data_IF_941646562496
#
_entry.id   IF_941646562496
#
_cell.length_a   1.000
_cell.length_b   1.000
_cell.length_c   1.000
_cell.angle_alpha   90.00
_cell.angle_beta   90.00
_cell.angle_gamma   90.00
#
_symmetry.space_group_name_H-M   'P 1'
#
loop_
_entity.id
_entity.type
_entity.pdbx_description
1 polymer ?
#
# COMPACT_ATOMS: atom_id res chain seq x y z
N UNK A 1 18.63 42.95 55.71
CA UNK A 1 19.03 41.45 56.96
C UNK A 1 20.02 40.94 56.15
N UNK A 2 21.24 40.89 56.95
CA UNK A 2 22.47 39.92 56.74
C UNK A 2 22.88 38.71 56.40
N UNK A 3 23.53 37.93 55.54
CA UNK A 3 24.62 37.40 55.59
C UNK A 3 25.08 36.17 56.41
N UNK A 4 24.36 35.20 57.04
CA UNK A 4 24.61 34.52 57.95
C UNK A 4 23.72 33.26 57.50
N UNK A 5 23.48 32.70 56.50
CA UNK A 5 22.84 31.43 55.96
C UNK A 5 23.52 30.90 54.74
N UNK A 6 24.48 32.20 53.97
CA UNK A 6 25.56 30.98 53.13
C UNK A 6 26.53 29.92 53.09
N UNK A 7 26.43 29.44 54.28
CA UNK A 7 28.04 28.91 55.37
C UNK A 7 27.62 27.39 56.16
N UNK A 8 26.53 26.79 55.41
CA UNK A 8 26.75 25.10 56.33
C UNK A 8 26.19 24.20 55.23
N UNK A 9 26.23 23.92 54.08
CA UNK A 9 26.02 23.01 52.84
C UNK A 9 27.06 23.25 51.88
N UNK A 10 28.71 23.68 52.31
CA UNK A 10 29.79 23.31 51.24
C UNK A 10 30.89 22.72 51.99
N UNK A 11 30.79 21.47 51.91
CA UNK A 11 31.44 20.24 52.00
C UNK A 11 31.28 18.95 51.54
N UNK A 12 30.29 18.86 50.47
CA UNK A 12 30.02 17.41 49.98
C UNK A 12 29.65 17.42 48.50
N UNK A 13 29.98 18.83 47.63
CA UNK A 13 29.36 18.86 46.04
C UNK A 13 30.86 18.62 45.45
N UNK A 14 31.37 19.49 45.52
CA UNK A 14 32.82 19.87 45.33
C UNK A 14 33.77 18.45 44.24
N UNK A 15 33.70 17.34 45.01
CA UNK A 15 34.58 16.24 44.46
C UNK A 15 33.66 14.88 43.54
N UNK A 16 32.41 15.45 43.64
CA UNK A 16 31.72 14.79 42.38
C UNK A 16 31.53 15.13 41.15
N UNK A 17 32.04 16.61 41.19
CA UNK A 17 32.01 17.14 39.67
C UNK A 17 33.22 17.07 38.59
N UNK A 18 34.03 17.09 39.46
CA UNK A 18 35.64 17.12 38.81
C UNK A 18 36.30 15.70 38.45
N UNK A 19 35.59 14.52 39.34
CA UNK A 19 36.12 13.46 38.66
C UNK A 19 34.87 12.75 37.32
N UNK A 20 33.80 13.35 37.16
CA UNK A 20 32.98 13.21 35.92
C UNK A 20 33.22 13.62 34.57
N UNK A 21 33.98 15.02 34.69
CA UNK A 21 34.12 15.77 33.32
C UNK A 21 35.82 15.17 32.78
N UNK A 22 36.37 14.66 33.57
CA UNK A 22 37.25 14.47 33.39
C UNK A 22 37.59 13.05 32.68
N UNK A 23 36.60 12.11 32.84
CA UNK A 23 36.75 10.68 32.05
C UNK A 23 35.36 10.48 30.32
N UNK A 24 34.80 12.10 30.21
CA UNK A 24 33.96 12.11 29.14
C UNK A 24 35.13 13.04 27.97
N UNK A 25 36.32 13.43 28.46
CA UNK A 25 37.70 14.58 27.73
C UNK A 25 38.30 13.10 26.78
N UNK A 26 38.44 12.22 27.38
CA UNK A 26 39.32 11.25 26.76
C UNK A 26 38.52 10.12 25.55
N UNK A 27 37.49 10.30 25.84
CA UNK A 27 36.53 9.18 25.23
C UNK A 27 35.99 10.34 23.69
N UNK A 28 36.18 11.34 23.43
CA UNK A 28 35.78 11.76 22.57
C UNK A 28 36.65 11.93 21.34
N UNK A 29 37.99 12.28 22.02
CA UNK A 29 39.88 12.70 21.07
C UNK A 29 39.74 11.16 20.71
N UNK A 30 39.49 9.99 20.56
CA UNK A 30 40.32 8.87 19.76
C UNK A 30 39.57 8.56 18.79
N UNK A 31 37.64 8.69 19.30
CA UNK A 31 36.82 8.96 18.28
C UNK A 31 36.44 9.98 17.17
N UNK A 32 37.19 10.91 17.17
CA UNK A 32 37.57 12.45 16.19
C UNK A 32 38.58 11.87 15.05
N UNK A 33 39.67 10.81 15.81
CA UNK A 33 40.82 10.63 14.97
C UNK A 33 40.90 9.48 14.10
N UNK A 34 40.15 8.13 14.75
CA UNK A 34 39.39 7.41 14.00
C UNK A 34 38.39 7.21 12.97
N UNK A 35 37.42 8.14 12.78
CA UNK A 35 36.73 8.99 11.94
C UNK A 35 37.19 9.81 10.92
N UNK A 36 38.33 10.60 10.94
CA UNK A 36 39.14 11.28 10.24
C UNK A 36 40.06 10.74 9.06
N UNK A 37 40.16 9.41 9.81
CA UNK A 37 41.48 8.30 8.68
C UNK A 37 40.54 7.18 8.61
N UNK A 38 39.12 7.17 8.68
CA UNK A 38 37.90 6.29 8.15
C UNK A 38 37.51 7.11 6.70
N UNK A 39 37.50 8.31 6.20
CA UNK A 39 37.50 9.14 5.27
C UNK A 39 38.27 9.73 4.24
N UNK A 40 39.50 9.38 4.66
CA UNK A 40 40.55 9.90 3.59
C UNK A 40 41.15 8.48 3.10
N UNK A 41 40.95 7.14 3.47
CA UNK A 41 41.33 6.09 2.83
C UNK A 41 40.10 5.69 2.18
N UNK A 42 39.70 5.27 0.70
CA UNK A 42 38.45 4.74 0.19
C UNK A 42 38.47 3.24 0.55
N UNK A 43 37.22 3.07 0.89
CA UNK A 43 37.38 1.29 1.89
C UNK A 43 36.53 0.71 0.92
N UNK A 44 37.79 -0.42 0.34
CA UNK A 44 37.46 -1.70 0.20
C UNK A 44 37.73 -2.36 1.12
N UNK A 45 36.89 -2.97 2.06
CA UNK A 45 36.99 -4.44 3.18
C UNK A 45 37.32 -5.65 2.22
N UNK A 46 38.52 -6.06 2.72
CA UNK A 46 38.39 -7.30 2.36
C UNK A 46 38.43 -8.49 2.87
N UNK A 47 38.10 -9.63 2.75
CA UNK A 47 37.78 -10.96 3.72
C UNK A 47 39.64 -11.58 4.09
N UNK A 48 38.79 -12.34 4.79
CA UNK A 48 40.60 -12.76 5.19
C UNK A 48 41.96 -14.06 4.41
N UNK A 49 40.88 -13.76 3.38
CA UNK A 49 42.03 -14.05 1.82
C UNK A 49 42.00 -13.48 0.96
N UNK A 50 42.31 -11.87 1.32
CA UNK A 50 42.49 -10.80 0.50
C UNK A 50 41.46 -10.29 -0.64
N UNK A 51 40.32 -10.79 -0.87
CA UNK A 51 39.65 -10.30 -1.59
C UNK A 51 38.46 -9.41 -1.35
N UNK A 52 38.44 -7.96 -2.19
CA UNK A 52 37.94 -6.83 -2.34
C UNK A 52 36.43 -7.40 -2.22
N UNK A 53 35.62 -6.94 -1.35
CA UNK A 53 34.17 -7.27 -0.94
C UNK A 53 33.65 -5.71 -2.01
N UNK A 54 33.77 -6.08 -3.20
CA UNK A 54 32.68 -4.62 -4.11
C UNK A 54 31.05 -5.31 -3.47
N UNK A 55 31.03 -4.09 -2.85
CA UNK A 55 29.15 -4.22 -2.95
C UNK A 55 28.60 -4.16 -4.33
N UNK A 56 28.27 -5.73 -4.24
CA UNK A 56 26.89 -5.80 -5.73
C UNK A 56 26.01 -4.75 -6.13
N UNK A 57 26.34 -3.82 -6.90
CA UNK A 57 24.63 -3.03 -7.20
C UNK A 57 24.55 -3.74 -7.89
N UNK A 58 24.81 -5.51 -8.28
CA UNK A 58 24.28 -6.08 -9.42
C UNK A 58 23.01 -7.00 -9.43
N UNK A 59 22.10 -6.69 -8.47
CA UNK A 59 20.92 -7.71 -8.27
C UNK A 59 19.63 -6.58 -8.16
N UNK A 60 19.34 -5.63 -9.43
CA UNK A 60 18.79 -4.60 -9.65
C UNK A 60 17.63 -5.31 -10.43
N UNK A 61 16.67 -5.16 -10.43
CA UNK A 61 15.22 -5.61 -11.91
C UNK A 61 15.79 -4.88 -12.98
N UNK A 62 16.28 -5.15 -13.89
CA UNK A 62 16.46 -4.37 -15.53
C UNK A 62 15.32 -4.43 -16.21
N UNK A 63 14.77 -3.50 -16.79
CA UNK A 63 13.67 -3.50 -17.71
C UNK A 63 13.87 -4.25 -18.96
N UNK A 64 13.23 -4.16 -19.91
CA UNK A 64 13.53 -4.04 -21.40
C UNK A 64 12.58 -3.95 -21.49
N UNK A 65 12.63 -3.17 -23.43
CA UNK A 65 11.89 -2.35 -24.13
C UNK A 65 11.54 -3.36 -25.37
N UNK A 66 9.75 -3.29 -25.82
CA UNK A 66 10.00 -4.11 -26.93
C UNK A 66 8.75 -2.89 -28.12
N UNK A 67 8.51 -3.19 -28.89
CA UNK A 67 7.60 -2.30 -29.47
C UNK A 67 5.72 -3.42 -29.56
N UNK A 68 5.04 -2.83 -29.22
CA UNK A 68 3.22 -2.81 -28.98
C UNK A 68 2.44 -2.97 -29.69
N UNK A 69 2.80 -2.40 -31.07
CA UNK A 69 2.18 -1.55 -32.00
C UNK A 69 1.91 -0.28 -31.95
N UNK A 70 0.47 0.57 -32.98
CA UNK A 70 0.37 1.66 -33.13
C UNK A 70 -0.58 2.13 -32.68
N UNK A 71 -0.92 3.61 -32.30
CA UNK A 71 -2.02 4.29 -32.32
C UNK A 71 -2.85 4.65 -33.56
N UNK A 72 -4.33 5.06 -33.51
CA UNK A 72 -4.95 5.64 -34.88
C UNK A 72 -3.75 6.65 -35.66
N UNK A 73 -3.18 7.40 -35.05
CA UNK A 73 -2.25 8.15 -35.22
C UNK A 73 -1.02 8.13 -36.00
N UNK A 74 -0.75 6.62 -36.03
CA UNK A 74 0.23 6.08 -36.58
C UNK A 74 2.18 6.35 -35.47
N UNK A 75 1.40 7.00 -34.43
CA UNK A 75 2.82 6.59 -33.36
C UNK A 75 2.86 5.52 -33.01
N UNK A 76 3.86 5.17 -32.58
CA UNK A 76 4.22 3.78 -31.98
C UNK A 76 4.26 3.97 -30.92
N UNK A 77 3.62 2.75 -29.57
CA UNK A 77 3.62 2.01 -28.35
C UNK A 77 4.73 1.43 -27.90
N UNK A 78 5.45 1.58 -27.03
CA UNK A 78 6.92 0.39 -26.43
C UNK A 78 5.36 0.29 -25.28
N UNK A 79 6.29 -1.11 -24.77
CA UNK A 79 5.97 -2.16 -23.71
C UNK A 79 7.18 -2.07 -22.88
N UNK A 80 7.35 -2.14 -21.93
CA UNK A 80 8.57 -2.27 -21.09
C UNK A 80 7.92 -3.58 -20.15
N UNK A 81 8.68 -4.77 -20.26
CA UNK A 81 8.44 -5.75 -18.90
C UNK A 81 10.16 -5.63 -17.63
N UNK A 82 9.75 -5.74 -16.45
CA UNK A 82 10.24 -6.11 -15.74
C UNK A 82 10.18 -7.59 -15.25
N UNK A 83 11.33 -8.00 -15.08
CA UNK A 83 10.86 -9.53 -14.47
C UNK A 83 12.35 -9.91 -13.12
N UNK A 84 11.47 -10.28 -12.33
CA UNK A 84 12.58 -10.31 -11.14
C UNK A 84 12.83 -11.77 -10.66
N UNK A 85 13.91 -11.72 -9.45
CA UNK A 85 14.35 -13.47 -9.29
C UNK A 85 13.17 -14.13 -8.89
N UNK A 86 11.90 -13.70 -8.59
CA UNK A 86 10.74 -14.49 -7.89
C UNK A 86 9.70 -14.85 -8.92
N UNK A 87 10.17 -14.73 -10.26
CA UNK A 87 9.00 -15.18 -11.59
C UNK A 87 7.91 -14.20 -11.06
N UNK A 88 7.85 -12.81 -10.58
CA UNK A 88 6.99 -11.77 -10.89
C UNK A 88 7.34 -11.40 -12.51
N UNK A 89 6.67 -11.03 -13.02
CA UNK A 89 7.03 -10.21 -14.28
C UNK A 89 5.67 -9.21 -14.51
N UNK A 90 5.98 -7.47 -14.43
CA UNK A 90 5.05 -6.44 -14.65
C UNK A 90 5.17 -6.25 -16.42
N UNK A 91 4.40 -5.73 -16.70
CA UNK A 91 4.54 -5.33 -18.33
C UNK A 91 4.00 -3.88 -18.10
N UNK A 92 4.24 -2.67 -18.88
CA UNK A 92 3.76 -1.43 -19.20
C UNK A 92 4.00 -0.94 -20.24
N UNK A 93 2.99 -0.07 -20.96
CA UNK A 93 2.80 0.51 -22.11
C UNK A 93 3.06 2.24 -22.50
N UNK A 94 3.75 2.23 -22.96
CA UNK A 94 4.05 4.06 -23.28
C UNK A 94 2.55 5.06 -23.18
N UNK A 95 1.53 3.92 -23.98
CA UNK A 95 -0.32 4.69 -24.18
C UNK A 95 -0.43 4.22 -22.38
N UNK A 96 -1.10 5.79 -21.95
CA UNK A 96 -1.75 5.59 -21.05
C UNK A 96 -0.52 5.18 -19.29
N UNK A 97 0.66 5.66 -19.87
CA UNK A 97 1.47 4.75 -18.80
C UNK A 97 0.72 3.45 -17.87
N UNK A 98 0.25 2.48 -19.07
CA UNK A 98 -0.72 1.53 -18.78
C UNK A 98 0.09 0.49 -18.32
N UNK A 99 -0.14 -0.27 -16.95
CA UNK A 99 0.37 -1.78 -16.53
C UNK A 99 -0.93 -2.46 -17.20
N UNK A 100 0.03 -3.51 -18.13
CA UNK A 100 -1.10 -4.30 -18.81
C UNK A 100 -0.60 -5.69 -18.43
N UNK A 101 0.31 -6.19 -17.57
CA UNK A 101 0.17 -7.48 -17.12
C UNK A 101 1.02 -7.45 -15.90
N UNK A 102 -0.06 -8.46 -14.88
CA UNK A 102 1.26 -8.82 -13.67
C UNK A 102 0.69 -10.16 -13.44
N UNK A 103 2.25 -10.97 -13.89
CA UNK A 103 2.42 -12.55 -13.83
C UNK A 103 2.77 -12.74 -12.48
N UNK A 104 2.24 -13.63 -11.42
CA UNK A 104 2.47 -14.04 -10.54
C UNK A 104 2.40 -15.56 -9.84
N UNK A 105 3.39 -15.95 -9.43
CA UNK A 105 3.14 -17.49 -8.50
C UNK A 105 1.71 -17.45 -8.06
N UNK A 106 1.51 -18.87 -7.79
CA UNK A 106 0.80 -19.20 -6.90
C UNK A 106 1.47 -19.92 -5.87
N UNK A 107 0.74 -20.69 -4.90
CA UNK A 107 1.73 -21.12 -3.36
C UNK A 107 2.06 -22.22 -3.99
N UNK A 108 1.61 -22.69 -5.27
CA UNK A 108 1.93 -23.95 -5.98
C UNK A 108 2.78 -23.78 -7.15
N UNK A 109 3.34 -22.30 -7.38
CA UNK A 109 4.02 -22.48 -8.63
C UNK A 109 3.59 -22.13 -10.06
N UNK A 110 2.25 -22.05 -9.99
CA UNK A 110 1.29 -21.69 -11.13
C UNK A 110 1.00 -20.19 -11.50
N UNK A 111 2.04 -19.70 -12.87
CA UNK A 111 1.86 -18.14 -12.93
C UNK A 111 0.98 -17.97 -13.72
N UNK A 112 -0.34 -16.91 -13.25
CA UNK A 112 -1.07 -16.23 -14.16
C UNK A 112 -0.92 -14.78 -14.02
N UNK A 113 -1.79 -13.96 -14.80
CA UNK A 113 -1.71 -12.80 -15.13
C UNK A 113 -3.08 -12.31 -14.07
N UNK A 114 -2.44 -12.01 -12.87
CA UNK A 114 -3.62 -11.18 -12.07
C UNK A 114 -4.05 -9.63 -12.31
N UNK A 115 -3.78 -9.22 -13.45
CA UNK A 115 -4.30 -7.71 -14.08
C UNK A 115 -5.06 -8.13 -15.09
N UNK A 116 -6.29 -7.79 -15.51
CA UNK A 116 -7.27 -7.28 -16.23
C UNK A 116 -6.70 -6.11 -17.36
N UNK A 117 -6.86 -6.66 -18.56
CA UNK A 117 -5.87 -5.52 -19.84
C UNK A 117 -6.26 -5.84 -21.28
N UNK A 118 -5.61 -5.93 -22.10
CA UNK A 118 -5.95 -6.19 -23.55
C UNK A 118 -4.43 -6.27 -24.53
N UNK A 119 -5.05 -6.98 -25.65
CA UNK A 119 -3.73 -7.56 -26.64
C UNK A 119 -2.68 -6.37 -27.26
N UNK A 120 -3.30 -5.39 -27.82
CA UNK A 120 -2.96 -4.61 -28.77
C UNK A 120 -3.12 -3.34 -28.20
N UNK A 121 -2.27 -1.78 -28.54
CA UNK A 121 -2.33 -1.00 -28.43
C UNK A 121 -3.59 -0.10 -29.08
N UNK A 122 -4.40 -0.53 -29.96
CA UNK A 122 -5.36 -0.14 -30.46
C UNK A 122 -6.25 -0.46 -29.58
N UNK A 123 -6.70 -1.16 -29.03
CA UNK A 123 -7.67 -1.76 -28.11
C UNK A 123 -7.57 -0.94 -27.07
N UNK A 124 -6.70 -0.40 -26.37
CA UNK A 124 -6.63 0.46 -25.27
C UNK A 124 -6.50 1.25 -25.59
N UNK A 125 -6.59 2.27 -26.83
CA UNK A 125 -7.03 3.48 -27.58
C UNK A 125 -8.42 3.69 -27.63
N UNK A 126 -9.06 2.38 -28.49
CA UNK A 126 -10.38 2.69 -28.84
C UNK A 126 -11.25 2.54 -27.72
N UNK A 127 -11.22 1.39 -26.74
CA UNK A 127 -12.40 1.00 -25.31
C UNK A 127 -12.41 2.04 -24.38
N UNK A 128 -11.21 2.80 -24.69
CA UNK A 128 -10.82 3.89 -23.52
C UNK A 128 -11.68 3.77 -22.04
N UNK A 129 -10.80 2.49 -21.41
CA UNK A 129 -11.79 2.10 -20.22
C UNK A 129 -11.33 2.68 -19.03
N UNK A 130 -9.67 2.95 -19.28
CA UNK A 130 -8.76 3.20 -18.26
C UNK A 130 -8.27 2.06 -17.25
N UNK A 131 -8.86 1.14 -17.71
CA UNK A 131 -7.94 0.03 -17.26
C UNK A 131 -6.67 -0.44 -17.18
N UNK A 132 -5.88 -0.39 -15.93
CA UNK A 132 -4.39 -0.39 -15.58
C UNK A 132 -3.72 1.04 -15.86
N UNK A 133 -4.50 1.86 -16.80
CA UNK A 133 -3.81 3.08 -16.73
C UNK A 133 -3.72 4.17 -15.80
N UNK A 134 -2.89 5.34 -15.88
CA UNK A 134 -2.46 6.38 -14.95
C UNK A 134 -3.67 6.84 -15.62
N UNK A 135 -3.55 7.60 -14.37
CA UNK A 135 -5.42 8.94 -14.01
C UNK A 135 -4.65 10.10 -13.58
N UNK A 136 -5.33 11.44 -14.61
CA UNK A 136 -4.68 12.43 -13.96
C UNK A 136 -5.41 13.43 -15.18
N UNK A 137 -5.48 14.99 -15.05
CA UNK A 137 -4.50 15.38 -14.11
C UNK A 137 -5.42 15.56 -12.79
N UNK A 138 -6.41 15.16 -12.56
CA UNK A 138 -7.17 14.82 -11.53
C UNK A 138 -7.90 13.36 -11.45
N UNK A 139 -8.00 12.76 -10.58
CA UNK A 139 -8.32 11.09 -10.38
C UNK A 139 -9.59 11.40 -9.44
N UNK A 140 -10.22 10.87 -9.54
CA UNK A 140 -11.60 10.65 -9.35
C UNK A 140 -12.79 12.07 -9.72
N UNK A 141 -13.74 11.82 -9.10
CA UNK A 141 -14.84 13.18 -9.51
C UNK A 141 -14.26 14.39 -9.02
N UNK A 142 -14.76 15.35 -9.53
CA UNK A 142 -14.82 17.38 -9.36
C UNK A 142 -16.60 17.28 -9.21
N UNK A 143 -17.17 17.77 -8.69
CA UNK A 143 -18.07 18.41 -8.76
C UNK A 143 -18.36 19.43 -9.48
N UNK A 144 -19.42 19.75 -10.28
CA UNK A 144 -19.48 20.69 -10.96
C UNK A 144 -19.22 21.01 -12.73
N UNK A 145 -17.74 19.93 -12.34
CA UNK A 145 -16.68 19.83 -13.24
C UNK A 145 -15.66 21.79 -13.09
N UNK A 146 -15.87 21.87 -11.94
CA UNK A 146 -14.90 23.47 -11.95
C UNK A 146 -14.38 23.27 -10.67
N UNK A 147 -13.36 24.66 -10.41
CA UNK A 147 -12.83 24.91 -9.15
C UNK A 147 -12.28 25.84 -9.36
N UNK A 148 -12.15 26.71 -7.77
CA UNK A 148 -11.36 27.67 -7.55
C UNK A 148 -9.99 28.43 -7.07
N UNK A 149 -9.29 28.82 -7.47
CA UNK A 149 -7.49 29.23 -7.45
C UNK A 149 -7.49 30.84 -7.52
N UNK A 150 -7.16 31.26 -6.07
CA UNK A 150 -7.43 32.51 -5.69
C UNK A 150 -8.39 33.42 -6.42
N UNK A 151 -9.55 32.80 -5.54
CA UNK A 151 -11.17 33.43 -6.46
C UNK A 151 -11.55 33.47 -8.17
N UNK A 152 -10.16 32.83 -8.53
CA UNK A 152 -10.83 32.75 -10.06
C UNK A 152 -11.60 31.44 -10.13
N UNK A 153 -12.54 31.47 -11.09
CA UNK A 153 -13.18 30.02 -11.29
C UNK A 153 -12.06 29.40 -12.44
N UNK A 154 -12.50 27.91 -12.68
CA UNK A 154 -12.00 27.42 -13.63
C UNK A 154 -13.21 26.03 -14.01
N UNK A 155 -13.39 26.56 -15.19
CA UNK A 155 -13.82 25.01 -16.18
C UNK A 155 -13.45 23.76 -16.52
N UNK A 156 -13.32 22.68 -16.13
CA UNK A 156 -12.80 21.57 -17.04
C UNK A 156 -13.93 20.89 -17.29
N UNK A 157 -13.43 19.57 -18.65
CA UNK A 157 -14.69 19.15 -19.21
C UNK A 157 -15.66 18.20 -18.40
N UNK A 158 -16.87 18.30 -18.86
CA UNK A 158 -17.77 17.56 -18.23
C UNK A 158 -18.12 16.62 -18.50
N UNK A 159 -17.17 15.53 -18.83
CA UNK A 159 -17.35 14.32 -18.75
C UNK A 159 -18.24 13.06 -18.57
N UNK A 160 -18.81 13.54 -17.12
CA UNK A 160 -19.75 12.49 -16.31
C UNK A 160 -21.14 13.39 -16.36
N UNK A 161 -21.97 14.12 -16.82
CA UNK A 161 -23.17 14.74 -16.90
C UNK A 161 -22.57 16.32 -16.65
N UNK A 162 -23.12 16.54 -15.21
CA UNK A 162 -22.51 17.70 -14.78
C UNK A 162 -20.98 17.90 -14.30
N UNK A 163 -20.19 16.73 -13.93
CA UNK A 163 -19.18 16.42 -13.48
C UNK A 163 -18.01 15.95 -13.97
N UNK A 164 -16.98 16.47 -13.63
CA UNK A 164 -15.51 15.67 -14.17
C UNK A 164 -14.86 14.73 -13.50
N UNK A 165 -14.59 13.85 -14.18
CA UNK A 165 -13.65 12.37 -13.67
C UNK A 165 -12.57 11.90 -14.38
N UNK A 166 -11.62 11.38 -13.87
CA UNK A 166 -9.97 11.11 -13.85
C UNK A 166 -9.61 11.79 -15.15
N UNK A 167 -9.83 13.35 -14.90
CA UNK A 167 -9.13 14.15 -15.93
C UNK A 167 -10.11 14.42 -17.41
N UNK A 168 -11.01 14.23 -17.30
CA UNK A 168 -11.77 14.63 -18.21
C UNK A 168 -11.97 13.61 -19.64
N UNK A 169 -12.53 14.27 -20.73
CA UNK A 169 -12.98 13.25 -22.01
C UNK A 169 -11.41 12.27 -22.61
N UNK A 170 -9.89 13.13 -22.29
CA UNK A 170 -9.01 12.26 -22.86
C UNK A 170 -7.67 12.85 -21.54
N UNK A 171 -7.73 12.00 -20.26
CA UNK A 171 -7.25 12.27 -19.47
C UNK A 171 -5.90 11.61 -20.03
N UNK A 172 -5.17 11.54 -18.76
CA UNK A 172 -3.41 11.30 -18.66
C UNK A 172 -3.86 9.44 -19.68
N UNK A 173 -4.78 8.90 -19.25
CA UNK A 173 -4.75 7.66 -19.29
C UNK A 173 -4.81 7.29 -21.13
N UNK A 174 -5.07 8.41 -21.99
CA UNK A 174 -5.24 8.32 -23.14
C UNK A 174 -4.15 9.30 -23.79
N UNK A 175 -3.24 9.32 -23.22
CA UNK A 175 -2.13 9.72 -23.26
C UNK A 175 -0.57 9.13 -23.80
N UNK A 176 -0.02 9.78 -24.63
CA UNK A 176 1.27 8.34 -25.12
C UNK A 176 2.21 9.63 -24.51
N UNK A 177 2.92 8.92 -23.44
CA UNK A 177 4.08 9.05 -22.64
C UNK A 177 5.41 8.96 -23.46
N UNK A 178 6.60 10.50 -22.89
CA UNK A 178 7.75 9.99 -23.57
C UNK A 178 8.25 9.00 -22.22
N UNK A 179 8.48 7.78 -22.59
CA UNK A 179 9.22 6.27 -22.03
C UNK A 179 10.65 6.29 -22.30
N UNK A 180 11.46 6.24 -21.04
CA UNK A 180 12.55 5.75 -20.94
C UNK A 180 12.92 5.03 -19.98
N UNK A 181 14.21 4.10 -20.58
CA UNK A 181 14.56 3.37 -18.93
C UNK A 181 15.48 4.16 -18.63
N UNK A 182 15.73 3.87 -17.53
CA UNK A 182 16.58 4.98 -16.75
C UNK A 182 16.94 4.24 -15.68
N UNK A 183 18.64 3.28 -15.80
CA UNK A 183 18.81 2.11 -14.71
C UNK A 183 17.84 1.28 -14.47
N UNK A 184 17.51 0.70 -13.39
CA UNK A 184 16.16 -0.51 -12.95
C UNK A 184 14.69 0.31 -13.17
N UNK A 185 14.64 1.44 -13.43
CA UNK A 185 13.35 2.16 -13.90
C UNK A 185 12.88 2.54 -14.90
N UNK A 186 11.18 2.39 -15.23
CA UNK A 186 11.04 2.87 -16.20
C UNK A 186 10.47 4.70 -16.11
N UNK A 187 11.04 5.29 -16.49
CA UNK A 187 10.35 7.01 -16.28
C UNK A 187 9.41 7.25 -17.66
N UNK A 188 8.03 7.72 -17.57
CA UNK A 188 7.17 8.31 -18.56
C UNK A 188 6.86 9.48 -18.09
N UNK A 189 7.04 10.40 -19.20
CA UNK A 189 7.34 11.81 -18.91
C UNK A 189 5.90 12.09 -19.96
N UNK A 190 4.76 13.18 -19.18
CA UNK A 190 3.48 13.48 -20.34
C UNK A 190 3.84 15.21 -19.93
N UNK A 191 3.56 16.10 -21.33
CA UNK A 191 3.64 17.63 -20.99
C UNK A 191 2.23 18.23 -21.37
N UNK A 192 1.49 18.25 -20.11
CA UNK A 192 0.00 18.16 -20.51
C UNK A 192 0.11 20.23 -20.63
N UNK A 193 -0.41 20.85 -21.71
CA UNK A 193 -0.63 21.96 -22.07
C UNK A 193 -1.30 22.65 -21.10
N UNK A 194 -1.38 24.41 -20.90
CA UNK A 194 -2.15 24.97 -20.38
C UNK A 194 -3.52 25.04 -21.36
N UNK A 195 -4.16 25.07 -20.49
CA UNK A 195 -5.80 24.48 -20.88
C UNK A 195 -6.36 23.02 -21.58
N UNK A 196 -5.39 22.22 -21.58
CA UNK A 196 -5.53 20.78 -21.48
C UNK A 196 -6.78 20.32 -20.59
N UNK A 197 -8.28 19.78 -21.21
CA UNK A 197 -9.09 19.78 -20.60
C UNK A 197 -9.94 20.85 -19.56
N UNK A 198 -9.24 22.06 -19.97
CA UNK A 198 -9.36 23.43 -19.37
C UNK A 198 -8.82 23.75 -17.89
N UNK A 199 -8.04 22.49 -17.52
CA UNK A 199 -6.66 23.17 -16.37
C UNK A 199 -5.57 24.13 -16.99
N UNK A 200 -5.66 24.96 -15.53
CA UNK A 200 -4.79 26.05 -15.84
C UNK A 200 -3.16 25.51 -15.46
N UNK A 201 -2.16 26.15 -16.20
CA UNK A 201 -0.70 25.71 -16.33
C UNK A 201 -0.45 24.80 -17.37
N UNK A 202 1.09 25.10 -17.72
CA UNK A 202 1.21 23.21 -18.41
C UNK A 202 2.05 22.73 -17.34
N UNK A 203 1.42 21.33 -17.28
CA UNK A 203 2.28 20.58 -16.73
C UNK A 203 3.24 19.13 -17.04
N UNK A 204 4.29 19.42 -16.29
CA UNK A 204 4.76 18.34 -16.61
C UNK A 204 4.70 17.01 -15.52
N UNK A 205 4.43 16.14 -16.05
CA UNK A 205 4.20 14.65 -15.30
C UNK A 205 5.44 13.96 -15.38
N UNK A 206 6.27 13.24 -14.66
CA UNK A 206 6.57 12.06 -14.61
C UNK A 206 6.06 10.71 -13.72
N UNK A 207 5.89 9.59 -14.20
CA UNK A 207 5.65 8.94 -13.67
C UNK A 207 7.00 7.34 -13.82
N UNK A 208 7.21 7.20 -12.57
CA UNK A 208 8.43 6.26 -12.59
C UNK A 208 8.15 4.95 -11.98
N UNK A 209 8.45 3.81 -12.97
CA UNK A 209 8.33 2.48 -12.71
C UNK A 209 9.37 1.48 -11.80
N UNK A 210 9.40 0.38 -10.65
CA UNK A 210 9.99 0.09 -10.99
C UNK A 210 9.95 -0.86 -9.94
N UNK A 211 9.84 -2.65 -10.06
CA UNK A 211 10.29 -3.42 -9.43
C UNK A 211 11.44 -3.93 -9.02
N UNK A 212 11.08 -4.68 -7.93
CA UNK A 212 12.35 -5.05 -6.68
C UNK A 212 12.48 -6.26 -6.88
N UNK A 213 13.59 -7.02 -6.09
CA UNK A 213 13.38 -8.51 -5.99
C UNK A 213 12.95 -8.97 -4.39
N UNK A 214 12.40 -7.90 -4.13
CA UNK A 214 11.71 -8.06 -2.99
C UNK A 214 9.98 -7.85 -3.14
N UNK A 215 9.74 -8.40 -4.88
CA UNK A 215 8.61 -7.80 -5.11
C UNK A 215 7.73 -6.90 -5.01
N UNK A 216 8.51 -6.00 -4.72
CA UNK A 216 7.24 -4.55 -4.76
C UNK A 216 7.37 -3.94 -6.39
N UNK A 217 6.70 -3.30 -6.77
CA UNK A 217 6.26 -2.57 -8.10
C UNK A 217 5.90 -1.30 -7.13
N UNK A 218 6.59 0.05 -7.92
CA UNK A 218 6.85 0.91 -7.20
C UNK A 218 5.98 1.90 -7.85
N UNK A 219 5.73 2.67 -7.83
CA UNK A 219 4.71 4.25 -8.52
C UNK A 219 5.26 5.39 -7.86
N UNK A 220 6.44 6.41 -8.85
CA UNK A 220 6.46 7.37 -8.25
C UNK A 220 6.02 8.35 -9.07
N UNK A 221 5.56 9.51 -8.27
CA UNK A 221 4.55 10.37 -9.72
C UNK A 221 5.16 11.71 -9.04
N UNK A 222 5.84 12.36 -9.71
CA UNK A 222 6.59 14.20 -9.81
C UNK A 222 5.71 14.88 -10.93
N UNK A 223 5.31 16.46 -10.46
CA UNK A 223 4.70 17.14 -11.30
C UNK A 223 5.41 18.65 -11.15
N UNK A 224 5.94 19.09 -12.34
CA UNK A 224 5.89 20.47 -12.12
C UNK A 224 5.15 21.31 -12.60
N UNK A 225 4.52 22.62 -12.69
CA UNK A 225 3.42 23.54 -13.61
C UNK A 225 4.40 24.61 -13.44
N UNK A 226 3.40 25.38 -14.27
CA UNK A 226 3.87 26.62 -15.06
C UNK A 226 2.62 27.57 -14.09
N UNK A 227 1.63 27.15 -14.21
CA UNK A 227 0.56 27.95 -13.09
C UNK A 227 -0.25 27.29 -11.80
N UNK A 228 -0.35 27.89 -10.70
CA UNK A 228 -1.11 26.60 -10.06
C UNK A 228 -1.89 26.03 -10.68
N UNK A 229 -2.50 24.66 -9.96
CA UNK A 229 -3.56 23.73 -10.37
C UNK A 229 -3.58 22.70 -9.90
N UNK A 230 -4.94 22.15 -9.91
CA UNK A 230 -4.81 21.19 -8.63
C UNK A 230 -3.93 19.47 -9.50
N UNK A 231 -3.60 18.86 -8.63
CA UNK A 231 -3.14 17.58 -9.43
C UNK A 231 -3.67 16.02 -8.13
N UNK A 232 -3.93 15.55 -8.91
CA UNK A 232 -5.04 13.84 -8.28
C UNK A 232 -4.15 12.37 -9.50
N UNK A 233 -2.89 12.76 -8.87
CA UNK A 233 -2.48 11.40 -9.85
C UNK A 233 -2.58 10.18 -9.40
N UNK A 234 -3.13 8.86 -10.01
CA UNK A 234 -2.99 7.95 -9.94
C UNK A 234 -2.88 6.67 -10.70
N UNK A 235 -3.43 5.05 -10.57
CA UNK A 235 -3.46 4.27 -11.50
C UNK A 235 -4.74 3.24 -11.47
N UNK A 236 -4.93 3.06 -12.64
CA UNK A 236 -6.22 2.02 -12.32
C UNK A 236 -6.00 0.78 -12.25
N UNK A 237 -5.57 -0.03 -11.67
CA UNK A 237 -4.93 -1.26 -12.03
C UNK A 237 -6.32 -2.28 -11.57
N UNK A 238 -6.94 -3.00 -12.46
CA UNK A 238 -8.26 -3.64 -11.62
C UNK A 238 -7.41 -5.46 -11.85
N UNK A 239 -7.41 -6.17 -10.49
CA UNK A 239 -6.59 -6.97 -9.74
C UNK A 239 -7.73 -8.32 -10.00
N UNK A 240 -7.63 -9.30 -10.68
CA UNK A 240 -8.33 -10.80 -9.79
C UNK A 240 -6.83 -11.67 -9.50
N UNK A 241 -7.11 -12.35 -8.04
CA UNK A 241 -6.34 -13.05 -7.94
C UNK A 241 -6.44 -14.69 -8.69
N UNK A 242 -7.02 -14.72 -9.19
CA UNK A 242 -7.77 -16.09 -9.75
C UNK A 242 -6.93 -16.11 -11.17
N UNK A 243 -6.06 -15.10 -11.86
CA UNK A 243 -6.16 -14.65 -12.92
C UNK A 243 -7.35 -13.52 -13.93
N UNK A 244 -6.65 -13.11 -14.69
CA UNK A 244 -7.94 -11.99 -15.30
C UNK A 244 -8.90 -12.61 -16.11
N UNK A 245 -8.53 -13.77 -16.24
CA UNK A 245 -9.81 -14.79 -17.19
C UNK A 245 -10.26 -15.20 -15.93
N UNK A 246 -10.67 -15.49 -14.74
CA UNK A 246 -11.10 -16.40 -13.95
C UNK A 246 -12.57 -15.96 -14.21
N UNK A 247 -12.81 -14.93 -14.33
CA UNK A 247 -14.16 -14.44 -13.31
C UNK A 247 -14.44 -14.59 -12.18
N UNK A 248 -15.52 -14.70 -11.48
CA UNK A 248 -15.72 -14.75 -9.73
C UNK A 248 -14.30 -13.88 -9.44
N UNK A 249 -14.23 -12.72 -9.01
CA UNK A 249 -13.35 -12.08 -8.06
C UNK A 249 -14.29 -12.06 -6.70
N UNK A 250 -15.51 -12.69 -6.37
CA UNK A 250 -15.62 -12.30 -5.29
C UNK A 250 -15.43 -13.74 -3.90
N UNK A 251 -13.99 -14.36 -4.22
CA UNK A 251 -13.45 -15.28 -3.59
C UNK A 251 -12.60 -14.74 -2.45
N UNK A 252 -12.13 -13.38 -3.52
CA UNK A 252 -11.05 -12.67 -2.36
C UNK A 252 -11.63 -12.08 -1.42
N UNK A 253 -10.21 -12.21 0.06
CA UNK A 253 -10.68 -11.14 0.80
C UNK A 253 -10.04 -9.78 1.23
N UNK A 254 -10.64 -8.83 0.83
CA UNK A 254 -10.51 -7.04 1.73
C UNK A 254 -9.93 -6.96 2.45
N UNK A 255 -9.08 -6.34 3.10
CA UNK A 255 -8.85 -5.62 4.24
C UNK A 255 -8.38 -4.07 3.92
N UNK A 256 -8.85 -3.00 4.70
CA UNK A 256 -8.84 -1.88 4.52
C UNK A 256 -8.62 -0.79 5.74
N UNK A 257 -6.76 -0.51 5.92
CA UNK A 257 -6.24 -0.23 7.58
C UNK A 257 -6.77 1.36 7.86
N UNK A 258 -8.27 1.56 8.13
CA UNK A 258 -9.14 2.92 8.01
C UNK A 258 -9.85 2.53 9.09
N UNK A 259 -10.29 4.01 9.72
CA UNK A 259 -11.66 3.70 10.40
C UNK A 259 -12.51 4.48 9.96
N UNK A 260 -12.36 5.70 8.84
CA UNK A 260 -13.32 6.19 8.45
C UNK A 260 -13.24 6.34 6.87
N UNK A 261 -14.45 6.77 6.03
CA UNK A 261 -14.57 6.62 4.45
C UNK A 261 -15.29 8.23 4.65
N UNK A 262 -15.07 8.89 3.29
CA UNK A 262 -15.73 9.68 2.52
C UNK A 262 -17.45 9.46 1.95
N UNK A 263 -18.38 9.36 2.70
CA UNK A 263 -19.45 9.45 2.17
C UNK A 263 -20.21 10.05 0.98
N UNK A 264 -20.57 8.74 -0.09
CA UNK A 264 -20.62 9.62 -1.31
C UNK A 264 -22.33 9.75 -1.45
N UNK A 265 -22.97 11.08 -2.32
CA UNK A 265 -24.12 10.77 -2.75
C UNK A 265 -24.59 10.31 -3.75
N UNK A 266 -25.92 9.88 -4.87
CA UNK A 266 -26.19 9.12 -6.22
C UNK A 266 -25.62 9.95 -6.68
N UNK A 267 -24.80 10.48 -6.99
CA UNK A 267 -24.21 10.82 -7.73
C UNK A 267 -22.51 11.21 -7.99
N UNK A 268 -22.05 10.13 -7.04
CA UNK A 268 -20.88 9.38 -6.05
C UNK A 268 -20.12 10.35 -5.82
N UNK A 269 -20.55 11.85 -5.35
CA UNK A 269 -20.03 12.70 -5.06
C UNK A 269 -19.59 12.69 -3.23
N UNK A 270 -18.50 12.83 -2.68
CA UNK A 270 -18.52 13.29 -1.19
C UNK A 270 -19.83 14.31 -1.16
N UNK A 271 -20.26 13.85 0.16
CA UNK A 271 -21.13 14.67 0.63
C UNK A 271 -20.92 15.76 1.62
N UNK A 272 -22.14 16.77 1.17
CA UNK A 272 -21.31 17.98 2.48
C UNK A 272 -20.11 18.65 1.54
N UNK A 273 -18.74 18.88 2.53
CA UNK A 273 -17.47 19.47 2.38
C UNK A 273 -16.64 18.54 2.57
N UNK A 274 -16.64 17.30 2.34
CA UNK A 274 -16.39 15.84 2.59
C UNK A 274 -16.25 15.22 3.78
N UNK A 275 -17.09 15.27 4.43
CA UNK A 275 -17.27 15.18 5.99
C UNK A 275 -16.32 13.46 6.07
N UNK A 276 -16.31 12.75 6.97
CA UNK A 276 -15.31 11.63 7.28
C UNK A 276 -16.44 10.80 7.87
N UNK A 277 -17.59 9.73 7.94
CA UNK A 277 -17.53 8.96 8.39
C UNK A 277 -17.02 7.69 8.87
N UNK A 278 -17.47 7.27 9.89
CA UNK A 278 -16.43 5.95 10.60
C UNK A 278 -17.24 4.78 9.88
N UNK A 279 -16.05 3.25 9.68
CA UNK A 279 -16.37 2.64 8.74
C UNK A 279 -17.63 1.38 9.97
N UNK A 280 -16.95 1.47 11.08
CA UNK A 280 -17.78 0.09 12.35
C UNK A 280 -19.09 0.38 11.67
N UNK A 281 -19.79 -1.15 11.48
CA UNK A 281 -20.83 -1.24 11.55
C UNK A 281 -21.83 -0.99 10.18
N UNK A 282 -21.20 -0.49 9.15
CA UNK A 282 -21.57 -0.64 7.94
C UNK A 282 -20.55 -1.52 6.76
N UNK A 283 -21.41 -0.89 5.37
CA UNK A 283 -20.84 -2.12 4.29
C UNK A 283 -19.05 -1.81 4.55
N UNK A 284 -18.85 -0.85 4.29
CA UNK A 284 -17.19 -0.03 4.23
C UNK A 284 -16.77 -0.83 5.41
N UNK A 285 -17.03 -1.42 6.66
CA UNK A 285 -16.28 -1.92 7.58
C UNK A 285 -15.13 -3.20 6.81
N UNK A 286 -13.86 -3.01 6.66
CA UNK A 286 -12.94 -3.48 5.80
C UNK A 286 -11.81 -3.97 6.97
N UNK A 287 -11.68 -3.28 7.95
CA UNK A 287 -11.02 -3.56 9.13
C UNK A 287 -10.39 -4.70 9.59
N UNK A 288 -11.23 -5.63 9.05
CA UNK A 288 -11.00 -7.27 9.42
C UNK A 288 -11.44 -7.67 7.90
N UNK A 289 -10.34 -9.10 7.56
CA UNK A 289 -10.79 -9.74 6.28
C UNK A 289 -12.41 -9.54 5.52
N UNK A 290 -12.83 -9.46 4.97
CA UNK A 290 -14.24 -9.23 4.50
C UNK A 290 -13.99 -9.90 2.87
N UNK A 291 -14.78 -11.03 2.66
CA UNK A 291 -15.22 -11.61 1.64
C UNK A 291 -15.49 -10.52 0.60
N UNK A 292 -15.19 -10.13 -0.73
CA UNK A 292 -15.40 -9.43 -1.78
C UNK A 292 -17.23 -9.65 -1.78
N UNK A 293 -17.73 -11.25 -2.25
CA UNK A 293 -19.31 -11.61 -2.70
C UNK A 293 -19.80 -11.07 -1.62
N UNK A 294 -19.43 -10.77 -0.48
CA UNK A 294 -20.76 -10.69 0.47
C UNK A 294 -21.15 -8.60 0.36
N UNK A 295 -20.27 -8.43 0.03
CA UNK A 295 -20.42 -6.58 -0.19
C UNK A 295 -20.55 -6.11 -1.52
N UNK A 296 -20.13 -6.75 -3.29
CA UNK A 296 -19.59 -6.37 -3.89
C UNK A 296 -20.89 -5.89 -5.06
N UNK A 297 -22.01 -6.43 -4.46
CA UNK A 297 -23.46 -6.20 -5.46
C UNK A 297 -23.95 -4.55 -4.57
N UNK A 298 -23.63 -4.33 -3.18
CA UNK A 298 -24.27 -3.44 -2.15
C UNK A 298 -22.60 -2.08 -2.29
N UNK A 299 -21.91 -2.40 -2.45
CA UNK A 299 -20.60 -1.35 -2.92
C UNK A 299 -20.54 -1.00 -4.39
N UNK A 300 -20.47 0.34 -4.82
CA UNK A 300 -20.35 1.03 -5.56
C UNK A 300 -19.66 1.31 -5.87
N UNK A 301 -18.83 2.33 -4.98
CA UNK A 301 -17.37 2.52 -4.79
C UNK A 301 -17.46 3.31 -3.49
N UNK A 302 -15.83 3.51 -2.98
CA UNK A 302 -15.55 4.42 -1.62
C UNK A 302 -14.04 4.71 -1.36
N UNK A 303 -13.77 6.11 -1.03
CA UNK A 303 -12.64 6.57 -0.38
C UNK A 303 -12.60 6.27 0.95
N UNK A 304 -11.20 5.61 1.53
CA UNK A 304 -11.18 5.74 2.22
C UNK A 304 -10.18 6.41 3.19
N UNK A 305 -9.94 7.09 4.02
CA UNK A 305 -8.75 8.06 4.45
C UNK A 305 -8.19 7.47 5.49
N UNK A 306 -7.03 8.05 5.24
CA UNK A 306 -5.67 7.78 6.22
C UNK A 306 -5.16 9.01 7.27
N UNK A 307 -5.86 10.35 7.16
CA UNK A 307 -5.52 11.38 7.84
C UNK A 307 -4.47 12.09 6.49
N UNK A 308 -3.31 12.31 7.34
CA UNK A 308 -2.26 13.34 6.58
C UNK A 308 -1.52 12.54 5.46
N UNK A 309 -1.24 13.52 4.32
CA UNK A 309 -0.38 13.32 3.43
C UNK A 309 0.97 12.90 3.16
N UNK A 310 1.89 12.08 2.57
CA UNK A 310 3.10 12.43 2.47
C UNK A 310 3.75 11.05 3.45
N UNK A 311 3.76 10.88 4.63
CA UNK A 311 3.76 9.57 5.31
C UNK A 311 3.54 8.19 4.71
N UNK A 312 4.42 7.61 3.72
CA UNK A 312 4.10 5.81 3.71
C UNK A 312 3.42 4.84 4.82
N UNK A 313 2.37 4.17 4.22
CA UNK A 313 1.21 3.48 5.41
C UNK A 313 0.49 2.45 4.22
N UNK A 314 0.83 1.69 4.81
CA UNK A 314 -0.22 -0.02 4.60
C UNK A 314 -1.12 0.15 4.79
N UNK A 315 -2.12 0.39 3.55
CA UNK A 315 -3.28 0.57 3.35
C UNK A 315 -4.62 -0.41 3.61
N UNK A 316 -4.12 -1.08 2.16
CA UNK A 316 -5.20 -2.39 2.08
C UNK A 316 -4.52 -3.40 2.07
N UNK A 317 -4.97 -4.68 2.07
CA UNK A 317 -4.57 -6.33 1.54
C UNK A 317 -5.95 -6.77 0.80
N UNK A 318 -5.21 -6.82 -1.06
CA UNK A 318 -6.26 -7.87 -1.19
C UNK A 318 -5.90 -9.29 -1.41
N UNK A 319 -6.29 -10.50 -0.74
CA UNK A 319 -6.18 -11.86 -0.90
C UNK A 319 -7.34 -12.84 -1.41
N UNK A 320 -6.05 -14.05 -2.09
CA UNK A 320 -6.92 -15.20 -2.34
C UNK A 320 -6.41 -16.16 -1.63
N UNK A 321 -7.45 -17.13 -0.68
CA UNK A 321 -7.11 -17.95 0.17
C UNK A 321 -6.11 -19.13 -0.20
N UNK A 322 -7.18 -19.49 -1.23
CA UNK A 322 -7.13 -20.59 -2.07
C UNK A 322 -5.98 -20.67 -2.84
N UNK A 323 -5.36 -20.26 -3.37
CA UNK A 323 -4.28 -19.87 -4.20
C UNK A 323 -3.13 -19.23 -3.59
N UNK A 324 -2.87 -18.62 -2.33
CA UNK A 324 -2.29 -17.77 -1.80
C UNK A 324 -1.60 -16.61 -1.88
N UNK A 325 -2.45 -16.04 -3.21
CA UNK A 325 -1.67 -15.13 -3.77
C UNK A 325 -2.22 -13.51 -2.85
N UNK A 326 -1.15 -12.63 -2.82
CA UNK A 326 -1.85 -11.21 -1.98
C UNK A 326 -1.01 -10.31 -2.68
N UNK A 327 -1.75 -8.75 -2.30
CA UNK A 327 -1.71 -7.71 -2.53
C UNK A 327 -1.73 -7.19 -1.19
N UNK A 328 -0.34 -6.43 -0.89
CA UNK A 328 -0.34 -5.06 -0.03
C UNK A 328 -0.40 -3.74 -0.72
N UNK A 329 -0.76 -3.17 -0.36
CA UNK A 329 -1.07 -1.56 -1.23
C UNK A 329 -0.45 -1.02 0.19
N UNK A 330 0.53 -0.18 -0.44
CA UNK A 330 1.56 1.29 0.39
C UNK A 330 1.43 2.42 -0.19
N UNK A 331 0.78 3.97 0.60
CA UNK A 331 0.92 4.64 -0.12
C UNK A 331 1.35 5.91 0.64
N UNK A 332 1.91 7.09 0.14
CA UNK A 332 1.82 8.18 0.68
C UNK A 332 0.80 9.37 0.83
N UNK A 333 -0.46 9.15 -0.30
CA UNK A 333 -1.66 9.29 -0.62
C UNK A 333 -2.28 9.21 0.69
N UNK A 334 -3.25 10.70 0.73
CA UNK A 334 -4.50 10.74 1.67
C UNK A 334 -5.80 9.54 1.78
N UNK A 335 -6.07 8.87 0.81
CA UNK A 335 -6.85 8.39 0.68
C UNK A 335 -6.78 6.95 -0.43
N UNK A 336 -7.68 6.28 -0.26
CA UNK A 336 -7.50 5.31 -1.30
C UNK A 336 -9.32 4.88 -1.70
N UNK A 337 -9.27 4.75 -3.23
CA UNK A 337 -10.23 4.30 -4.02
C UNK A 337 -11.03 2.59 -3.68
N UNK A 338 -11.46 2.02 -3.07
CA UNK A 338 -11.91 0.79 -3.59
C UNK A 338 -12.79 0.41 -4.49
N UNK A 339 -13.26 0.21 -5.87
CA UNK A 339 -13.87 -0.21 -6.48
C UNK A 339 -13.90 -1.43 -7.10
N UNK A 340 -15.04 -2.48 -7.07
CA UNK A 340 -14.96 -3.45 -7.62
C UNK A 340 -16.04 -3.77 -9.02
N UNK A 341 -15.49 -2.82 -10.11
CA UNK A 341 -16.03 -2.99 -11.00
C UNK A 341 -17.61 -2.90 -11.37
N UNK A 342 -17.84 -1.94 -10.56
CA UNK A 342 -19.98 -1.71 -10.29
C UNK A 342 -20.33 -1.10 -11.76
N UNK A 343 -19.53 -0.43 -12.51
CA UNK A 343 -20.13 0.12 -13.45
C UNK A 343 -18.69 -0.41 -14.57
N UNK A 344 -18.36 -1.42 -14.79
CA UNK A 344 -17.70 -1.85 -15.83
C UNK A 344 -18.67 -2.52 -16.75
N UNK A 345 -18.44 -2.19 -18.18
CA UNK A 345 -19.71 -2.05 -19.60
C UNK A 345 -19.35 -4.00 -19.39
N UNK A 346 -20.66 -4.30 -19.64
CA UNK A 346 -20.73 -5.81 -20.13
C UNK A 346 -20.40 -6.12 -21.11
N UNK A 347 -19.89 -7.52 -21.65
CA UNK A 347 -19.04 -8.10 -22.74
C UNK A 347 -18.11 -7.17 -23.11
N UNK A 348 -17.45 -6.87 -22.34
CA UNK A 348 -15.90 -6.51 -22.54
C UNK A 348 -14.64 -7.36 -22.77
N UNK A 349 -14.23 -7.67 -24.53
CA UNK A 349 -13.57 -8.29 -24.46
C UNK A 349 -12.31 -8.16 -24.14
N UNK A 350 -11.10 -8.85 -23.27
CA UNK A 350 -10.10 -8.78 -22.77
C UNK A 350 -9.16 -9.05 -23.49
N UNK A 351 -7.77 -9.51 -23.12
CA UNK A 351 -6.55 -10.41 -23.22
C UNK A 351 -7.13 -11.43 -23.74
N UNK A 352 -6.71 -12.57 -24.53
CA UNK A 352 -6.75 -14.13 -24.57
C UNK A 352 -8.57 -14.24 -25.47
N UNK A 353 -9.27 -13.03 -25.27
CA UNK A 353 -11.05 -12.64 -25.26
C UNK A 353 -11.68 -13.34 -24.32
N UNK A 354 -10.80 -13.24 -23.45
CA UNK A 354 -11.87 -13.31 -22.05
C UNK A 354 -13.03 -12.05 -21.88
N UNK A 355 -13.82 -12.71 -21.25
CA UNK A 355 -15.29 -11.84 -21.08
C UNK A 355 -14.54 -10.75 -19.31
N UNK A 356 -14.91 -9.55 -19.71
CA UNK A 356 -14.98 -8.58 -18.85
C UNK A 356 -16.30 -8.07 -18.76
N UNK A 357 -16.79 -8.19 -17.22
CA UNK A 357 -18.00 -7.73 -17.03
C UNK A 357 -18.17 -6.63 -15.31
N UNK A 358 -19.50 -6.39 -15.30
CA UNK A 358 -19.63 -6.04 -14.19
C UNK A 358 -19.36 -6.85 -12.36
N UNK A 359 -18.93 -6.07 -11.11
CA UNK A 359 -19.14 -7.07 -9.79
C UNK A 359 -17.63 -7.79 -10.45
N UNK A 360 -18.47 -9.40 -10.01
CA UNK A 360 -17.94 -10.70 -10.14
C UNK A 360 -16.69 -11.27 -11.16
N UNK A 361 -17.50 -10.30 -12.28
CA UNK A 361 -16.92 -10.42 -13.89
C UNK A 361 -15.90 -9.49 -14.48
N UNK A 362 -15.42 -8.83 -13.18
CA UNK A 362 -14.66 -7.45 -13.56
C UNK A 362 -12.80 -8.34 -12.75
N UNK A 363 -12.66 -6.87 -11.86
CA UNK A 363 -11.51 -6.90 -10.99
C UNK A 363 -11.80 -5.65 -9.88
N UNK A 364 -10.63 -6.28 -8.68
CA UNK A 364 -10.86 -5.00 -7.71
C UNK A 364 -9.72 -3.87 -8.16
N UNK A 365 -10.20 -2.63 -7.93
CA UNK A 365 -9.36 -1.87 -8.18
C UNK A 365 -9.09 -1.21 -6.19
N UNK A 366 -7.70 -0.57 -6.67
CA UNK A 366 -7.11 -0.48 -5.17
C UNK A 366 -6.46 1.37 -5.33
N UNK A 367 -6.74 1.70 -5.60
CA UNK A 367 -6.53 3.48 -6.11
C UNK A 367 -6.34 4.30 -5.04
N UNK A 368 -5.09 4.45 -4.65
CA UNK A 368 -4.25 5.36 -3.66
C UNK A 368 -4.14 6.94 -4.36
N UNK A 369 -4.64 7.73 -3.76
CA UNK A 369 -5.07 9.31 -4.32
C UNK A 369 -5.69 10.21 -2.99
N UNK A 370 -5.07 11.01 -3.70
CA UNK A 370 -6.56 12.48 -2.54
C UNK A 370 -7.79 12.64 -2.66
N UNK A 371 -8.59 12.74 -1.41
CA UNK A 371 -9.77 12.83 -1.43
C UNK A 371 -10.68 12.97 -3.01
N UNK A 372 -11.64 12.42 -3.19
CA UNK A 372 -12.36 12.72 -4.50
C UNK A 372 -12.94 14.30 -4.47
N UNK A 373 -12.93 15.03 -5.33
CA UNK A 373 -13.13 16.42 -5.44
C UNK A 373 -12.61 17.38 -4.25
N UNK A 374 -11.69 16.67 -3.87
CA UNK A 374 -10.52 17.64 -2.69
C UNK A 374 -10.24 19.10 -3.00
N UNK A 375 -10.17 19.37 -4.24
CA UNK A 375 -9.84 20.54 -4.68
C UNK A 375 -11.30 22.06 -4.19
N UNK A 376 -11.99 21.51 -3.75
CA UNK A 376 -13.47 22.11 -3.15
C UNK A 376 -13.20 22.39 -2.08
N UNK A 377 -12.72 21.25 -1.20
CA UNK A 377 -12.57 21.13 0.41
C UNK A 377 -12.31 22.12 1.09
N UNK A 378 -12.75 22.64 2.15
CA UNK A 378 -11.99 23.64 2.84
C UNK A 378 -10.39 23.23 3.70
N UNK A 379 -10.50 21.91 3.61
CA UNK A 379 -9.75 21.62 4.98
C UNK A 379 -8.74 20.15 4.21
N UNK A 380 -8.70 20.36 2.91
CA UNK A 380 -7.88 18.59 2.31
C UNK A 380 -7.07 19.35 1.87
N UNK A 381 -5.75 18.68 2.58
CA UNK A 381 -4.31 18.72 2.24
C UNK A 381 -4.07 18.89 1.04
N UNK A 382 -4.00 19.46 0.04
CA UNK A 382 -3.17 19.83 -0.69
C UNK A 382 -3.25 19.12 -2.27
N UNK A 383 -4.32 19.90 -3.27
CA UNK A 383 -4.88 19.74 -4.36
C UNK A 383 -3.62 20.65 -5.32
N UNK A 384 -3.17 21.34 -5.10
CA UNK A 384 -2.42 22.54 -5.52
C UNK A 384 -0.83 22.36 -5.91
N UNK A 385 -0.50 22.24 -6.87
CA UNK A 385 1.05 21.92 -7.15
C UNK A 385 1.59 23.55 -7.45
N UNK A 386 2.82 23.34 -6.72
CA UNK A 386 3.35 25.13 -7.27
C UNK A 386 5.23 24.71 -8.15
N UNK A 387 5.50 23.10 -7.13
CA UNK A 387 6.95 22.01 -8.04
C UNK A 387 6.93 21.34 -7.00
N UNK A 388 7.60 19.58 -7.58
CA UNK A 388 7.81 18.89 -6.60
C UNK A 388 7.24 17.40 -7.09
N UNK A 389 7.97 16.81 -5.82
CA UNK A 389 7.09 15.22 -5.75
C UNK A 389 5.44 15.46 -5.51
N UNK A 390 4.40 15.24 -6.29
CA UNK A 390 3.31 15.40 -5.77
C UNK A 390 3.05 13.43 -4.51
N UNK A 391 3.35 12.79 -5.13
CA UNK A 391 2.80 11.38 -4.53
C UNK A 391 3.87 10.29 -4.73
N UNK A 392 3.40 9.36 -3.90
CA UNK A 392 4.43 7.54 -4.24
C UNK A 392 3.22 6.67 -3.82
N UNK A 393 2.94 5.89 -4.95
CA UNK A 393 2.48 4.53 -4.22
C UNK A 393 3.18 3.41 -4.94
N UNK A 394 2.86 2.34 -3.73
CA UNK A 394 3.95 1.08 -4.14
C UNK A 394 2.98 0.06 -3.60
N UNK A 395 3.09 -1.73 -4.60
CA UNK A 395 2.17 -2.39 -4.16
C UNK A 395 3.10 -3.77 -4.42
N UNK A 396 3.17 -4.25 -2.67
CA UNK A 396 3.79 -5.70 -2.92
C UNK A 396 2.99 -6.50 -2.94
N UNK A 397 3.53 -7.26 -4.39
CA UNK A 397 3.14 -8.43 -5.03
C UNK A 397 3.55 -9.69 -4.03
N UNK A 398 2.78 -10.35 -3.29
CA UNK A 398 3.46 -11.93 -2.80
C UNK A 398 2.62 -12.86 -2.75
N UNK A 399 3.18 -13.73 -3.00
CA UNK A 399 2.84 -15.87 -3.03
C UNK A 399 3.10 -16.21 -1.65
N UNK A 400 2.22 -17.35 -0.92
CA UNK A 400 2.52 -17.96 0.53
C UNK A 400 0.97 -18.05 0.44
N UNK A 401 1.37 -19.48 1.86
CA UNK A 401 0.11 -19.82 2.85
C UNK A 401 0.99 -18.33 3.89
N UNK A 402 -0.37 -17.50 4.50
CA UNK A 402 0.00 -16.94 5.61
C UNK A 402 0.29 -17.45 6.68
N UNK A 403 1.48 -18.30 7.08
CA UNK A 403 1.68 -18.56 8.27
C UNK A 403 1.10 -18.01 8.93
N UNK A 404 0.45 -18.23 10.09
CA UNK A 404 -0.21 -17.59 11.14
C UNK A 404 0.44 -16.74 12.03
N UNK A 405 1.48 -16.27 11.57
CA UNK A 405 3.26 -15.61 11.83
C UNK A 405 2.75 -14.34 12.47
N UNK A 406 1.41 -13.75 12.27
CA UNK A 406 1.06 -12.56 12.61
C UNK A 406 1.08 -12.15 14.24
N UNK A 407 0.92 -13.55 14.81
CA UNK A 407 1.45 -13.41 16.16
C UNK A 407 2.91 -13.24 16.89
N UNK A 408 3.85 -13.19 16.09
CA UNK A 408 5.53 -13.59 16.49
C UNK A 408 6.50 -12.61 15.92
N UNK A 409 5.53 -11.66 16.21
CA UNK A 409 6.75 -10.08 15.87
C UNK A 409 7.07 -9.25 16.78
N UNK A 410 7.62 -8.79 16.87
CA UNK A 410 8.25 -7.90 18.29
C UNK A 410 7.50 -6.40 18.80
N UNK A 411 6.49 -6.51 18.19
CA UNK A 411 5.17 -6.02 18.91
C UNK A 411 4.43 -6.51 19.51
N UNK A 412 4.23 -7.61 20.10
CA UNK A 412 3.42 -8.49 20.29
C UNK A 412 2.75 -8.67 21.95
N UNK A 413 3.82 -7.48 22.38
CA UNK A 413 3.91 -7.71 23.68
C UNK A 413 2.86 -6.97 24.23
N UNK A 414 2.36 -5.76 23.88
CA UNK A 414 1.63 -4.64 24.00
C UNK A 414 0.10 -5.32 24.31
N UNK A 415 -0.19 -6.44 22.69
CA UNK A 415 -1.53 -6.55 22.52
C UNK A 415 -1.61 -8.13 23.42
N UNK A 416 -0.71 -8.73 24.00
CA UNK A 416 -0.77 -9.94 25.39
C UNK A 416 -1.31 -9.18 26.67
N UNK A 417 -0.68 -8.09 26.93
CA UNK A 417 -1.56 -7.83 28.42
C UNK A 417 -3.03 -7.50 28.62
N UNK A 418 -3.42 -7.19 27.32
CA UNK A 418 -5.07 -6.75 27.25
C UNK A 418 -5.71 -8.45 27.07
N UNK A 419 -5.23 -9.08 26.46
CA UNK A 419 -6.13 -10.65 26.22
C UNK A 419 -6.21 -11.36 27.45
N UNK A 420 -4.60 -11.31 28.45
CA UNK A 420 -4.60 -12.21 29.44
C UNK A 420 -5.69 -11.90 30.59
N UNK A 421 -6.17 -10.35 30.89
CA UNK A 421 -7.02 -10.16 31.88
C UNK A 421 -8.32 -11.09 31.91
N UNK A 422 -8.89 -11.38 30.79
CA UNK A 422 -10.32 -11.86 30.08
C UNK A 422 -10.63 -13.14 30.10
N UNK A 423 -9.34 -14.10 29.82
CA UNK A 423 -9.25 -14.96 29.32
C UNK A 423 -8.78 -16.14 30.56
N UNK A 424 -8.12 -15.20 31.66
CA UNK A 424 -7.56 -15.94 32.99
C UNK A 424 -8.71 -16.17 33.84
N UNK A 425 -9.79 -16.06 33.85
CA UNK A 425 -11.36 -16.15 34.31
C UNK A 425 -11.87 -17.14 34.28
N UNK A 426 -12.21 -17.62 32.66
CA UNK A 426 -12.90 -18.41 32.27
C UNK A 426 -12.42 -19.96 32.42
N UNK A 427 -10.56 -19.88 32.14
CA UNK A 427 -10.04 -21.15 32.07
C UNK A 427 -9.67 -21.55 33.78
N UNK A 428 -9.45 -20.88 34.64
CA UNK A 428 -9.29 -21.01 36.10
C UNK A 428 -10.65 -21.56 36.71
N UNK A 429 -11.96 -21.79 36.00
CA UNK A 429 -13.08 -22.08 36.03
C UNK A 429 -13.32 -23.38 35.65
N UNK A 430 -12.70 -24.19 34.91
CA UNK A 430 -12.84 -25.18 34.17
C UNK A 430 -11.69 -25.91 34.54
N UNK A 431 -10.21 -25.48 34.49
CA UNK A 431 -9.33 -26.54 35.25
C UNK A 431 -9.48 -26.86 36.38
N UNK A 432 -10.14 -26.01 37.78
CA UNK A 432 -10.29 -25.79 39.05
C UNK A 432 -11.31 -27.29 38.72
N UNK A 433 -11.95 -27.89 38.09
CA UNK A 433 -13.28 -28.79 38.56
C UNK A 433 -12.90 -30.01 37.69
N UNK A 434 -11.75 -30.09 36.61
CA UNK A 434 -10.91 -31.35 35.64
C UNK A 434 -9.82 -31.48 37.18
N UNK A 435 -9.22 -30.79 37.72
CA UNK A 435 -8.33 -31.07 38.68
C UNK A 435 -8.38 -31.90 40.06
N UNK A 436 -9.70 -31.50 40.79
CA UNK A 436 -10.76 -31.78 41.53
C UNK A 436 -11.22 -32.95 41.12
N UNK A 437 -11.09 -33.67 40.08
CA UNK A 437 -11.52 -34.83 39.62
C UNK A 437 -10.33 -35.92 39.40
N UNK A 438 -9.56 -35.49 38.86
CA UNK A 438 -7.70 -36.05 38.51
C UNK A 438 -7.05 -36.42 40.52
N UNK A 439 -7.33 -35.74 41.01
CA UNK A 439 -6.64 -35.71 42.81
C UNK A 439 -7.54 -37.02 43.43
N UNK A 440 -9.17 -37.02 42.84
CA UNK A 440 -9.86 -38.31 43.97
C UNK A 440 -9.31 -39.23 43.07
N UNK A 441 -8.77 -39.69 41.73
CA UNK A 441 -8.69 -40.85 41.29
C UNK A 441 -7.23 -41.30 41.29
N UNK A 442 -5.93 -40.33 41.95
CA UNK A 442 -4.59 -40.19 41.91
C UNK A 442 -4.74 -40.95 43.39
N UNK A 443 -5.74 -40.89 44.41
CA UNK A 443 -5.37 -40.67 45.64
C UNK A 443 -5.84 -42.71 45.85
N UNK A 444 -7.06 -42.52 44.85
CA UNK A 444 -7.52 -43.99 45.43
C UNK A 444 -6.49 -45.23 44.65
N UNK A 445 -5.57 -44.42 43.57
CA UNK A 445 -4.90 -45.59 42.83
C UNK A 445 -3.48 -45.91 43.66
N UNK A 446 -3.07 -44.65 44.22
CA UNK A 446 -1.86 -44.95 45.07
C UNK A 446 -2.16 -45.56 46.56
N UNK A 447 -3.59 -45.71 46.90
CA UNK A 447 -3.94 -46.13 48.05
C UNK A 447 -3.92 -47.79 47.76
N UNK A 448 -4.67 -48.00 46.53
CA UNK A 448 -4.52 -50.05 46.35
C UNK A 448 -2.89 -50.13 46.25
N UNK A 449 -2.09 -49.00 45.18
CA UNK A 449 -0.77 -50.02 45.14
C UNK A 449 -0.06 -50.00 46.63
N UNK A 450 -0.08 -49.00 47.40
CA UNK A 450 0.27 -49.05 48.70
C UNK A 450 -0.19 -50.20 49.29
N UNK A 451 -1.02 -50.65 49.76
CA UNK A 451 -1.46 -51.38 50.15
C UNK A 451 -0.97 -52.98 49.53
N UNK A 452 -1.11 -53.30 48.83
CA UNK A 452 -0.31 -54.67 47.42
C UNK A 452 1.04 -54.98 48.15
N UNK A 453 1.76 -53.51 47.90
CA UNK A 453 3.12 -53.50 48.13
C UNK A 453 4.00 -54.06 49.74
N UNK A 454 2.96 -53.40 50.85
CA UNK A 454 3.19 -53.90 51.87
C UNK A 454 2.83 -54.81 52.73
N UNK A 455 1.75 -55.69 52.53
CA UNK A 455 0.98 -56.63 52.71
C UNK A 455 0.49 -56.70 54.51
N UNK A 456 0.13 -55.87 54.39
CA UNK A 456 -0.52 -55.11 55.82
C UNK A 456 -1.65 -55.99 55.87
N UNK A 457 -1.96 -56.66 56.92
CA UNK A 457 -3.38 -57.45 57.38
C UNK A 457 -3.37 -56.33 58.61
N UNK A 458 -4.95 -56.13 58.19
CA UNK A 458 -5.92 -55.52 59.04
C UNK A 458 -5.96 -55.73 60.59
N UNK A 459 -5.17 -55.56 61.52
CA UNK A 459 -5.16 -55.74 63.08
C UNK A 459 -4.14 -54.34 63.22
N UNK A 460 -5.13 -53.78 64.16
CA UNK A 460 -4.49 -52.69 65.05
C UNK A 460 -3.87 -51.14 64.52
N UNK A 461 -4.88 -50.51 64.77
CA UNK A 461 -4.84 -48.71 64.77
C UNK A 461 -4.77 -48.41 63.12
#
# INVERSE_FOLDING_TARGET
>A
MSDAEVNSVCSRSRHRIIVGVLVAVSVCGVAGVVLAVYFATGNSTQDSSGKTLAWKEDDAVIPTEEPFGEIKDGRKVKRFTFTNKNNITVRIISYGATITDILMPDKNGAILDISLGFDTAAEYEDRHTKIGAALGRITERLKGAKFTIDGVEYNVSANEGQNHVHGGFYGFDSKLFDAKIKGNKVEMTYVSPDGEEGFPGELTSVISFQLTNENELILDYRATTTKATPINLSNHVYFNLEGHKAGKNGDHLISVFSDTYVPIDEALLPKGDGELATVNGTIFDFQNPTLVRKVINDFIVSCYSFGDRGTRKHVARLENPTNGRYIDVFTTEPGLDVYFSSRMKPNLYGKDGAMYGPFEDGGVCLIPMQLPSGVNMANEPGCFASKGRCASAGMVLRTGVLATDWLDGPGSDCLKSSIDSSISLSLRFVAGQVLRKLTVLTAAAVDFAFRRAFNISKEEF
#
